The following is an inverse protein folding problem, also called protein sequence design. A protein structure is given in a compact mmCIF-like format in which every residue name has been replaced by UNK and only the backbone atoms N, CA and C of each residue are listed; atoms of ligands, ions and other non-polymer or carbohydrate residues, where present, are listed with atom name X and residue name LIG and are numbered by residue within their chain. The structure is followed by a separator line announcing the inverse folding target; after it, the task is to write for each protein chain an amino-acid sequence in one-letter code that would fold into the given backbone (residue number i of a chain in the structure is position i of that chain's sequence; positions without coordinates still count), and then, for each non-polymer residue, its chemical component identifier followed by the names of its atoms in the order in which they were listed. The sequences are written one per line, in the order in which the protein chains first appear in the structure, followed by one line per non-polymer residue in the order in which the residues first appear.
data_IF_976788544519
#
_entry.id   IF_976788544519
#
_cell.length_a   1.000
_cell.length_b   1.000
_cell.length_c   1.000
_cell.angle_alpha   90.00
_cell.angle_beta   90.00
_cell.angle_gamma   90.00
#
_symmetry.space_group_name_H-M   'P 1'
#
loop_
_entity.id
_entity.type
_entity.pdbx_description
1 polymer ?
#
# COMPACT_ATOMS: atom_id res chain seq x y z
N UNK A 1 -18.75 -8.18 21.95
CA UNK A 1 -16.79 -7.71 21.31
C UNK A 1 -16.27 -8.39 21.27
N UNK A 2 -15.17 -9.31 19.88
CA UNK A 2 -14.15 -9.83 20.40
C UNK A 2 -13.03 -9.66 21.70
N UNK A 3 -12.31 -10.15 22.74
CA UNK A 3 -11.41 -9.97 22.93
C UNK A 3 -9.98 -9.23 22.87
N UNK A 4 -9.85 -9.73 21.88
CA UNK A 4 -9.07 -9.26 20.94
C UNK A 4 -8.92 -7.67 20.48
N UNK A 5 -9.88 -7.16 19.71
CA UNK A 5 -10.17 -6.04 19.34
C UNK A 5 -9.78 -5.21 20.29
N UNK A 6 -10.69 -5.10 21.35
CA UNK A 6 -10.83 -4.63 23.10
C UNK A 6 -9.17 -4.24 22.99
N UNK A 7 -8.47 -5.19 23.29
CA UNK A 7 -7.03 -5.38 23.30
C UNK A 7 -5.91 -4.19 22.46
N UNK A 8 -6.80 -4.74 20.66
CA UNK A 8 -6.03 -3.81 20.00
C UNK A 8 -6.45 -1.64 20.48
N UNK A 9 -7.56 -1.94 20.76
CA UNK A 9 -7.90 -0.57 20.92
C UNK A 9 -7.42 -0.04 22.01
N UNK A 10 -6.97 -0.64 23.35
CA UNK A 10 -6.24 -0.36 24.49
C UNK A 10 -4.56 -0.17 24.29
N UNK A 11 -4.02 -1.02 23.57
CA UNK A 11 -3.09 -0.35 22.85
C UNK A 11 -2.84 0.48 22.44
N UNK A 12 -3.65 0.73 21.04
CA UNK A 12 -3.64 1.62 20.57
C UNK A 12 -3.86 3.33 21.55
N UNK A 13 -4.73 3.06 22.18
CA UNK A 13 -4.99 4.67 22.92
C UNK A 13 -3.56 4.80 23.79
N UNK A 14 -3.12 3.60 24.75
CA UNK A 14 -1.58 3.68 25.21
C UNK A 14 -0.67 4.28 24.47
N UNK A 15 -0.45 4.27 23.24
CA UNK A 15 0.34 4.34 22.43
C UNK A 15 0.38 5.95 21.53
N UNK A 16 -1.02 6.13 21.15
CA UNK A 16 -1.30 7.72 21.20
C UNK A 16 -0.92 8.30 22.48
N UNK A 17 -1.49 8.38 23.53
CA UNK A 17 -1.25 8.67 25.19
C UNK A 17 0.31 9.37 25.23
N UNK A 18 1.10 8.04 24.95
CA UNK A 18 2.54 8.25 25.30
C UNK A 18 2.85 9.01 23.94
N UNK A 19 2.80 9.01 22.56
CA UNK A 19 3.01 9.87 21.64
C UNK A 19 2.69 11.30 21.38
N UNK A 20 1.46 11.38 22.73
CA UNK A 20 0.94 13.28 22.81
C UNK A 20 1.53 13.80 24.32
N UNK A 21 1.70 12.69 25.07
CA UNK A 21 1.75 13.28 26.27
C UNK A 21 3.03 14.37 26.77
N UNK A 22 3.88 14.59 25.71
CA UNK A 22 5.25 15.40 25.60
C UNK A 22 5.01 16.89 24.80
N UNK A 23 3.81 16.90 24.19
CA UNK A 23 3.62 18.01 23.12
C UNK A 23 2.91 19.20 23.73
N UNK A 24 3.33 20.02 23.44
CA UNK A 24 2.36 21.30 24.35
C UNK A 24 1.81 21.53 23.07
N UNK A 25 0.22 21.74 23.05
CA UNK A 25 -0.49 22.32 21.94
C UNK A 25 -0.89 23.35 21.82
N UNK A 26 0.12 24.35 22.04
CA UNK A 26 0.41 25.66 22.23
C UNK A 26 1.33 26.05 20.64
N UNK A 27 2.23 25.19 20.78
CA UNK A 27 3.75 25.27 20.10
C UNK A 27 3.35 24.50 18.70
N UNK A 28 2.58 23.37 18.73
CA UNK A 28 2.01 22.92 17.38
C UNK A 28 0.92 23.91 16.30
N UNK A 29 0.17 24.76 17.53
CA UNK A 29 -0.45 25.41 16.48
C UNK A 29 0.06 26.79 16.48
N UNK A 30 1.37 26.94 16.87
CA UNK A 30 2.29 28.09 16.73
C UNK A 30 2.85 27.67 15.21
N UNK A 31 3.59 26.30 15.07
CA UNK A 31 4.13 25.50 13.92
C UNK A 31 3.22 25.70 13.25
N UNK A 32 1.74 25.43 12.90
CA UNK A 32 1.33 25.33 12.05
C UNK A 32 0.70 26.86 11.05
N UNK A 33 0.39 27.56 11.74
CA UNK A 33 0.64 29.26 11.25
C UNK A 33 1.76 29.58 10.66
N UNK A 34 2.92 28.98 10.89
CA UNK A 34 4.34 29.51 10.00
C UNK A 34 4.17 28.62 8.69
N UNK A 35 3.52 27.28 8.50
CA UNK A 35 3.56 26.74 7.49
C UNK A 35 3.24 27.36 6.07
N UNK A 36 4.26 27.13 5.33
CA UNK A 36 4.20 28.02 4.27
C UNK A 36 3.26 27.43 3.04
N UNK A 37 2.34 27.86 2.41
CA UNK A 37 1.15 27.14 1.92
C UNK A 37 1.76 26.52 0.44
N UNK A 38 3.06 27.28 -0.03
CA UNK A 38 3.54 26.67 -1.33
C UNK A 38 3.97 24.88 -1.24
N UNK A 39 4.76 24.41 -0.16
CA UNK A 39 4.83 23.60 0.29
C UNK A 39 3.49 22.45 0.42
N UNK A 40 2.76 22.81 1.02
CA UNK A 40 0.76 22.31 1.25
C UNK A 40 0.42 21.99 -0.39
N UNK A 41 0.59 23.17 -1.32
CA UNK A 41 0.27 22.77 -2.29
C UNK A 41 0.96 21.98 -3.32
N UNK A 42 2.28 22.22 -3.18
CA UNK A 42 3.23 20.87 -4.06
C UNK A 42 3.14 19.32 -3.44
N UNK A 43 2.73 19.61 -1.43
CA UNK A 43 2.66 17.97 -1.43
C UNK A 43 1.05 17.81 -1.89
N UNK A 44 0.23 18.15 -2.21
CA UNK A 44 -1.17 17.95 -2.87
C UNK A 44 -0.79 17.76 -4.03
N UNK A 45 -0.45 18.26 -4.94
CA UNK A 45 0.11 18.04 -6.49
C UNK A 45 0.71 16.32 -6.50
N UNK A 46 2.00 16.59 -5.34
CA UNK A 46 2.68 15.06 -5.39
C UNK A 46 1.62 13.73 -5.00
N UNK A 47 0.53 13.90 -4.51
CA UNK A 47 -0.32 12.72 -3.47
C UNK A 47 -1.22 12.32 -4.78
N UNK A 48 -1.76 13.42 -5.63
CA UNK A 48 -2.98 13.43 -6.59
C UNK A 48 -2.27 13.03 -7.78
N UNK A 49 -0.72 12.74 -8.23
CA UNK A 49 0.52 12.56 -9.16
C UNK A 49 0.24 10.87 -8.83
N UNK A 50 0.84 10.80 -7.53
CA UNK A 50 1.07 9.61 -6.93
C UNK A 50 0.18 8.53 -7.03
N UNK A 51 -1.46 8.77 -6.80
CA UNK A 51 -2.84 8.08 -7.25
C UNK A 51 -2.54 7.95 -8.51
N UNK A 52 -3.08 9.01 -9.30
CA UNK A 52 -2.80 8.86 -10.41
C UNK A 52 -1.78 8.16 -11.41
N UNK A 53 -0.73 7.79 -11.47
CA UNK A 53 0.55 6.83 -11.56
C UNK A 53 -0.04 5.63 -11.31
N UNK A 54 -0.46 5.28 -9.90
CA UNK A 54 -0.94 3.98 -9.09
C UNK A 54 -2.16 3.57 -10.27
N UNK A 55 -2.99 4.33 -10.20
CA UNK A 55 -4.58 3.87 -11.37
C UNK A 55 -3.91 3.71 -12.89
N UNK A 56 -2.75 4.02 -13.53
CA UNK A 56 -2.43 4.04 -15.04
C UNK A 56 -1.58 2.57 -14.86
N UNK A 57 -0.96 2.65 -13.86
CA UNK A 57 -0.09 1.16 -13.38
C UNK A 57 -0.93 -0.13 -12.90
N UNK A 58 -1.81 0.21 -12.69
CA UNK A 58 -2.78 -0.82 -12.73
C UNK A 58 -3.66 -1.02 -14.05
N UNK A 59 -3.88 -0.18 -14.96
CA UNK A 59 -4.67 -0.17 -15.67
C UNK A 59 -3.88 -1.16 -16.98
N UNK A 60 -2.22 -0.51 -16.72
CA UNK A 60 -1.45 -2.05 -17.85
C UNK A 60 -1.36 -2.91 -17.50
N UNK A 61 -1.37 -3.45 -15.69
CA UNK A 61 -1.68 -4.50 -15.55
C UNK A 61 -3.13 -5.68 -15.94
N UNK A 62 -4.17 -4.36 -16.02
CA UNK A 62 -5.36 -4.88 -16.83
C UNK A 62 -5.37 -5.22 -18.16
N UNK A 63 -4.66 -4.58 -18.86
CA UNK A 63 -4.73 -4.29 -20.37
C UNK A 63 -4.94 -5.55 -20.96
N UNK A 64 -4.22 -6.83 -20.34
CA UNK A 64 -4.28 -8.23 -21.25
C UNK A 64 -5.55 -9.10 -21.07
N UNK A 65 -6.18 -8.11 -20.38
CA UNK A 65 -7.76 -9.06 -19.82
C UNK A 65 -9.02 -8.07 -20.32
N UNK A 66 -8.72 -6.51 -19.97
CA UNK A 66 -9.79 -5.84 -21.10
C UNK A 66 -9.55 -4.38 -20.44
N UNK A 67 -9.37 -3.30 -21.65
CA UNK A 67 -8.60 -2.03 -21.76
C UNK A 67 -9.94 -1.50 -21.31
N UNK A 68 -9.61 -0.85 -20.05
CA UNK A 68 -10.32 0.63 -19.38
C UNK A 68 -9.85 1.47 -18.95
N UNK A 69 -11.03 2.64 -19.70
CA UNK A 69 -10.37 3.74 -19.51
C UNK A 69 -9.87 4.36 -18.41
N UNK A 70 -8.72 4.96 -18.40
CA UNK A 70 -8.38 5.78 -17.29
C UNK A 70 -8.94 6.30 -16.49
N UNK A 71 -9.81 7.26 -16.00
CA UNK A 71 -10.89 7.94 -15.53
C UNK A 71 -11.77 7.04 -14.85
N UNK A 72 -12.29 5.89 -15.11
CA UNK A 72 -12.73 5.09 -14.34
C UNK A 72 -11.59 4.62 -13.67
N UNK A 73 -10.63 3.89 -14.04
CA UNK A 73 -9.55 3.57 -13.04
C UNK A 73 -9.04 4.39 -11.84
N UNK A 74 -9.06 5.50 -12.28
CA UNK A 74 -8.71 6.65 -11.27
C UNK A 74 -9.76 6.57 -10.39
N UNK A 75 -11.07 6.43 -10.60
CA UNK A 75 -12.13 6.57 -9.53
C UNK A 75 -12.04 5.21 -8.64
N UNK A 76 -12.42 4.25 -9.24
CA UNK A 76 -12.43 3.34 -8.91
C UNK A 76 -10.80 2.56 -7.68
N UNK A 77 -10.01 3.48 -8.07
CA UNK A 77 -8.72 3.46 -6.90
C UNK A 77 -8.75 4.10 -6.17
N UNK A 78 -9.23 5.26 -6.57
CA UNK A 78 -9.32 6.22 -4.87
C UNK A 78 -10.17 5.58 -4.56
N UNK A 79 -11.78 5.15 -4.59
CA UNK A 79 -12.82 4.54 -4.03
C UNK A 79 -12.21 3.59 -2.82
N UNK A 80 -11.50 2.73 -3.56
CA UNK A 80 -10.79 1.37 -3.05
C UNK A 80 -9.92 2.14 -2.12
N UNK A 81 -8.40 2.90 -2.30
CA UNK A 81 -7.99 3.40 -1.37
C UNK A 81 -8.63 4.57 -0.02
N UNK A 82 -10.02 4.65 -0.10
CA UNK A 82 -10.60 5.66 0.79
C UNK A 82 -11.48 4.21 1.57
N UNK A 83 -11.43 3.54 1.38
CA UNK A 83 -11.92 2.14 1.52
C UNK A 83 -11.00 1.45 2.42
N UNK A 84 -10.07 1.72 1.97
CA UNK A 84 -8.43 1.30 3.04
C UNK A 84 -8.46 2.14 4.14
N UNK A 85 -8.49 3.37 4.03
CA UNK A 85 -8.58 4.11 5.04
C UNK A 85 -10.15 3.81 5.73
N UNK A 86 -10.75 3.47 5.68
CA UNK A 86 -11.95 4.00 6.33
C UNK A 86 -12.51 2.58 6.72
N UNK A 87 -12.28 1.70 6.36
CA UNK A 87 -12.59 0.19 7.05
C UNK A 87 -11.62 -0.59 7.83
N UNK A 88 -11.51 -0.76 8.91
CA UNK A 88 -10.70 -1.96 9.38
C UNK A 88 -10.28 -2.91 8.83
N UNK A 89 -9.37 -3.59 9.80
CA UNK A 89 -8.71 -4.47 9.08
C UNK A 89 -8.30 -4.86 7.53
N UNK A 90 -8.11 -3.67 7.30
CA UNK A 90 -7.91 -3.80 5.70
C UNK A 90 -8.29 -4.56 4.15
N UNK A 91 -9.70 -4.99 4.67
CA UNK A 91 -10.64 -5.21 3.91
C UNK A 91 -11.19 -4.38 2.54
N UNK A 92 -10.52 -3.15 2.79
CA UNK A 92 -10.28 -2.43 1.72
C UNK A 92 -9.85 -2.47 0.74
N UNK A 93 -8.85 -3.59 0.50
CA UNK A 93 -7.74 -3.41 -0.42
C UNK A 93 -8.48 -4.72 -1.47
N UNK A 94 -10.16 -5.78 -1.17
CA UNK A 94 -11.05 -6.05 -1.99
C UNK A 94 -11.89 -5.31 -2.44
N UNK A 95 -11.89 -4.03 -2.19
CA UNK A 95 -12.77 -2.96 -2.80
C UNK A 95 -12.26 -2.40 -4.34
N UNK A 96 -11.22 -2.21 -4.28
CA UNK A 96 -10.82 -2.03 -5.97
C UNK A 96 -11.45 -3.48 -7.01
N UNK A 97 -10.75 -4.69 -6.29
CA UNK A 97 -11.38 -5.84 -7.69
C UNK A 97 -12.80 -5.94 -7.20
N UNK A 98 -13.42 -5.43 -6.64
CA UNK A 98 -14.99 -6.17 -6.50
C UNK A 98 -15.65 -4.93 -7.29
N UNK A 99 -14.81 -3.77 -7.32
CA UNK A 99 -15.89 -2.27 -7.82
C UNK A 99 -15.65 -2.83 -9.42
N UNK A 100 -14.32 -2.99 -9.83
CA UNK A 100 -13.91 -3.06 -11.36
C UNK A 100 -14.45 -4.53 -11.55
N UNK A 101 -14.75 -5.78 -10.86
CA UNK A 101 -15.42 -6.46 -11.61
C UNK A 101 -16.87 -6.55 -11.26
N UNK A 102 -17.52 -5.44 -11.29
CA UNK A 102 -19.00 -5.03 -11.21
C UNK A 102 -19.12 -3.86 -12.49
N UNK A 103 -17.94 -3.11 -12.85
CA UNK A 103 -17.81 -2.29 -13.72
C UNK A 103 -17.53 -2.58 -15.33
N UNK A 104 -16.75 -4.02 -15.23
CA UNK A 104 -16.01 -4.42 -16.42
C UNK A 104 -16.30 -6.11 -16.53
N UNK A 105 -16.26 -6.85 -17.23
CA UNK A 105 -16.18 -7.88 -17.80
C UNK A 105 -14.89 -9.31 -16.96
N UNK A 106 -14.37 -8.56 -16.47
CA UNK A 106 -12.97 -8.87 -15.44
C UNK A 106 -13.87 -9.65 -14.27
N UNK A 107 -13.40 -10.85 -14.01
CA UNK A 107 -13.45 -11.49 -13.18
C UNK A 107 -13.25 -11.06 -11.54
N UNK A 108 -13.36 -11.28 -10.44
CA UNK A 108 -13.24 -10.81 -8.45
C UNK A 108 -11.98 -11.51 -8.89
N UNK A 109 -11.76 -12.60 -9.26
CA UNK A 109 -10.26 -13.77 -9.07
C UNK A 109 -9.26 -12.87 -10.01
N UNK A 110 -9.60 -12.84 -10.91
CA UNK A 110 -8.42 -12.32 -11.94
C UNK A 110 -8.04 -10.92 -11.48
N UNK A 111 -9.16 -9.84 -11.00
CA UNK A 111 -8.29 -8.44 -10.99
C UNK A 111 -7.87 -8.68 -8.92
N UNK A 112 -8.14 -9.57 -8.01
CA UNK A 112 -7.06 -10.06 -6.67
C UNK A 112 -5.87 -10.48 -7.73
N UNK A 113 -5.87 -11.83 -8.39
CA UNK A 113 -4.53 -11.64 -9.26
C UNK A 113 -3.68 -10.08 -9.53
N UNK A 114 -4.28 -9.08 -9.83
CA UNK A 114 -3.34 -8.43 -10.35
C UNK A 114 -3.05 -7.69 -9.19
N UNK A 115 -3.68 -7.69 -8.06
CA UNK A 115 -3.47 -6.59 -6.68
C UNK A 115 -2.14 -7.41 -5.96
N UNK A 116 -2.31 -9.48 -6.73
CA UNK A 116 -0.68 -9.84 -5.86
C UNK A 116 0.53 -9.14 -6.52
N UNK A 117 0.29 -9.10 -7.96
CA UNK A 117 1.07 -8.91 -9.15
C UNK A 117 1.82 -7.71 -8.46
N UNK A 118 1.06 -6.62 -8.47
CA UNK A 118 1.28 -5.39 -8.25
C UNK A 118 2.05 -5.12 -6.81
N UNK A 119 1.74 -6.14 -5.79
CA UNK A 119 2.76 -6.29 -4.12
C UNK A 119 3.69 -6.92 -4.79
N UNK A 120 3.79 -7.93 -5.30
CA UNK A 120 5.22 -8.42 -5.81
C UNK A 120 6.32 -7.73 -6.46
N UNK A 121 5.77 -7.02 -7.42
CA UNK A 121 6.69 -5.82 -8.32
C UNK A 121 6.95 -4.32 -7.37
N UNK A 122 5.75 -4.00 -6.47
CA UNK A 122 6.44 -2.94 -4.78
C UNK A 122 7.53 -3.94 -4.51
N UNK A 123 7.34 -4.92 -3.74
CA UNK A 123 8.49 -6.01 -3.03
C UNK A 123 9.79 -5.74 -3.75
N UNK A 124 9.88 -6.40 -4.84
CA UNK A 124 10.84 -6.12 -5.90
C UNK A 124 11.60 -4.78 -5.77
N UNK A 125 10.93 -3.94 -6.58
CA UNK A 125 11.22 -2.41 -6.35
C UNK A 125 11.80 -2.20 -5.14
N UNK A 126 11.48 -2.12 -4.10
CA UNK A 126 11.72 -1.54 -2.34
C UNK A 126 12.98 -2.47 -2.18
N UNK A 127 13.08 -3.51 -3.22
CA UNK A 127 14.37 -4.04 -2.43
C UNK A 127 15.44 -3.79 -3.24
N UNK A 128 15.49 -3.54 -4.56
CA UNK A 128 16.28 -2.94 -5.60
C UNK A 128 16.57 -1.66 -5.31
N UNK A 129 15.86 -0.83 -4.68
CA UNK A 129 16.34 0.70 -4.24
C UNK A 129 16.73 0.31 -2.99
N UNK A 130 16.48 -0.68 -1.65
CA UNK A 130 17.68 -0.75 -0.78
C UNK A 130 18.90 -1.32 -0.71
N UNK A 131 19.13 -2.06 -1.99
CA UNK A 131 20.29 -2.28 -2.68
C UNK A 131 20.77 -1.17 -2.82
N UNK A 132 20.94 -0.48 -3.55
CA UNK A 132 21.03 0.74 -4.22
C UNK A 132 21.49 1.54 -3.00
N UNK A 133 21.00 1.50 -2.62
CA UNK A 133 21.30 2.58 -1.09
C UNK A 133 22.06 2.05 -0.35
N UNK A 134 22.50 0.22 -0.23
CA UNK A 134 23.48 -0.12 0.80
C UNK A 134 24.87 0.22 -0.22
N UNK A 135 25.03 -0.34 -1.12
CA UNK A 135 26.14 0.05 -2.27
C UNK A 135 27.17 1.69 -2.07
N UNK A 136 25.71 2.67 -2.35
CA UNK A 136 25.91 4.14 -2.05
C UNK A 136 26.30 4.83 -0.62
N UNK A 137 26.06 3.83 0.12
CA UNK A 137 25.81 4.76 1.77
C UNK A 137 26.22 3.73 2.63
N UNK A 138 27.23 4.24 3.79
CA UNK A 138 27.50 3.09 5.08
C UNK A 138 26.46 3.36 5.81
N UNK A 139 25.26 2.22 5.76
CA UNK A 139 24.33 1.60 6.92
C UNK A 139 24.47 1.47 8.14
N UNK A 140 24.21 1.68 9.15
CA UNK A 140 23.99 1.37 10.06
C UNK A 140 23.77 -0.19 10.19
N UNK A 141 24.38 -1.61 10.86
CA UNK A 141 24.39 -2.55 10.84
C UNK A 141 22.53 -3.16 11.56
N UNK A 142 22.13 -2.20 12.24
CA UNK A 142 20.76 -2.76 12.25
C UNK A 142 20.05 -2.36 11.00
N UNK A 143 19.89 -1.57 10.19
CA UNK A 143 19.41 -1.29 8.72
C UNK A 143 19.94 -2.41 7.91
N UNK A 144 20.82 -2.92 7.97
CA UNK A 144 21.41 -3.88 7.04
C UNK A 144 20.72 -4.74 7.53
N UNK A 145 20.84 -5.31 8.64
CA UNK A 145 19.89 -6.97 8.95
C UNK A 145 18.30 -6.94 8.93
N UNK A 146 17.49 -5.32 9.30
CA UNK A 146 16.01 -5.02 8.71
C UNK A 146 15.97 -5.22 7.42
N UNK A 147 16.81 -4.64 6.45
CA UNK A 147 16.80 -4.69 4.91
C UNK A 147 16.93 -6.58 4.65
N UNK A 148 17.65 -7.19 5.03
CA UNK A 148 18.25 -8.83 4.85
C UNK A 148 16.46 -9.71 5.04
N UNK A 149 16.27 -8.81 6.76
CA UNK A 149 15.04 -9.93 6.80
C UNK A 149 13.22 -9.83 6.01
N UNK A 150 13.28 -8.00 5.96
CA UNK A 150 13.17 -7.53 4.17
C UNK A 150 12.86 -8.51 3.19
N UNK A 151 13.92 -8.75 2.69
CA UNK A 151 14.33 -8.98 1.58
C UNK A 151 13.88 -10.76 1.69
N UNK A 152 14.20 -11.52 2.76
CA UNK A 152 13.73 -12.65 2.91
C UNK A 152 12.13 -13.07 3.13
N UNK A 153 11.75 -12.25 3.52
CA UNK A 153 10.15 -12.51 3.53
C UNK A 153 9.88 -11.88 2.51
N UNK A 154 9.95 -11.18 1.64
CA UNK A 154 10.06 -11.05 -0.08
C UNK A 154 9.83 -12.19 -1.08
N UNK A 155 10.66 -12.39 -0.51
CA UNK A 155 11.45 -13.57 -1.27
C UNK A 155 10.57 -15.18 -0.78
N UNK A 156 10.04 -15.28 0.40
CA UNK A 156 9.52 -16.34 0.54
C UNK A 156 8.62 -16.16 0.15
N UNK A 157 7.15 -14.88 0.20
CA UNK A 157 6.25 -14.61 -0.06
C UNK A 157 6.35 -14.92 -1.83
N UNK A 158 7.14 -14.43 -2.51
CA UNK A 158 7.26 -14.17 -4.26
C UNK A 158 7.32 -16.26 -4.34
N UNK A 159 8.06 -16.64 -3.55
CA UNK A 159 8.21 -18.17 -3.71
C UNK A 159 6.69 -19.11 -3.45
N UNK A 160 6.01 -18.65 -2.50
CA UNK A 160 4.68 -19.31 -2.32
C UNK A 160 3.71 -18.61 -2.89
N UNK A 161 3.58 -17.93 -3.70
CA UNK A 161 2.77 -17.53 -4.71
C UNK A 161 2.93 -18.17 -5.42
N UNK A 162 4.44 -18.52 -6.31
CA UNK A 162 5.03 -18.94 -7.74
C UNK A 162 4.15 -20.52 -7.25
N UNK A 163 4.59 -21.49 -6.01
CA UNK A 163 4.61 -22.38 -5.75
C UNK A 163 2.63 -22.50 -5.83
N UNK A 164 2.07 -21.61 -5.33
CA UNK A 164 0.01 -22.07 -5.75
C UNK A 164 -0.18 -21.47 -7.23
N UNK A 165 1.20 -21.05 -7.93
CA UNK A 165 0.48 -21.08 -9.21
C UNK A 165 0.93 -22.63 -9.80
N UNK A 166 1.89 -22.79 -9.57
CA UNK A 166 2.69 -24.21 -9.91
C UNK A 166 1.56 -25.35 -9.61
N UNK A 167 1.30 -25.08 -8.09
CA UNK A 167 0.15 -26.02 -7.58
C UNK A 167 -1.22 -26.16 -8.56
N UNK A 168 -1.40 -25.15 -8.77
CA UNK A 168 -2.81 -24.74 -9.11
C UNK A 168 -3.19 -25.05 -10.94
N UNK A 169 -1.96 -24.97 -11.46
CA UNK A 169 -1.52 -26.10 -12.71
C UNK A 169 -1.83 -27.50 -13.49
N UNK A 170 -1.34 -28.25 -11.98
CA UNK A 170 -1.15 -29.59 -11.89
C UNK A 170 -2.74 -30.26 -11.79
N UNK A 171 -3.94 -29.91 -11.49
CA UNK A 171 -5.24 -29.85 -11.31
C UNK A 171 -5.87 -29.71 -12.83
N UNK A 172 -5.48 -29.40 -13.60
CA UNK A 172 -6.38 -29.43 -15.16
C UNK A 172 -5.85 -30.27 -15.83
#
# INVERSE_FOLDING_TARGET
MNKKVILGILISVILVYLSVRGINLQDVLNDLKQIQLSYVIFFLILVILMQYLRSYRWGVILQPMEKIDQVSLFSVTSVGFLAIAAIPARIGELARPYLISRRSTIKMSSALGTIIIERILDSFTVLTIAVIVLLLTDLPSWMIQSSIIFFLLALAMFCFILFLIFSSHRRV
#
